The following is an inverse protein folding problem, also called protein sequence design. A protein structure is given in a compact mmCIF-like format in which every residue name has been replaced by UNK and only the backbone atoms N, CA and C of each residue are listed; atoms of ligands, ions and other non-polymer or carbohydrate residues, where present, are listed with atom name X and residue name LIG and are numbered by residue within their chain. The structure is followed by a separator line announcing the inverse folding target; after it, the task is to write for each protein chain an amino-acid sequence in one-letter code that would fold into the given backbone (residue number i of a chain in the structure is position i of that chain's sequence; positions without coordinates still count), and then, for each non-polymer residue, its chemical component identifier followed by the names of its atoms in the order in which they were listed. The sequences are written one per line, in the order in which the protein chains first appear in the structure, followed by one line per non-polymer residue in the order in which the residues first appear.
data_IF_857297572508
#
_entry.id   IF_857297572508
#
_cell.length_a   1.000
_cell.length_b   1.000
_cell.length_c   1.000
_cell.angle_alpha   90.00
_cell.angle_beta   90.00
_cell.angle_gamma   90.00
#
_symmetry.space_group_name_H-M   'P 1'
#
loop_
_entity.id
_entity.type
_entity.pdbx_description
1 polymer ?
#
# COMPACT_ATOMS: atom_id res chain seq x y z
N UNK A 1 -28.31 3.47 -5.19
CA UNK A 1 -27.37 2.85 -4.85
C UNK A 1 -26.31 2.88 -5.36
N UNK A 2 -25.13 2.54 -5.13
CA UNK A 2 -24.12 2.43 -5.90
C UNK A 2 -23.96 0.48 -5.53
N UNK A 3 -23.69 -0.06 -6.38
CA UNK A 3 -23.45 -1.30 -5.75
C UNK A 3 -21.82 -1.36 -5.41
N UNK A 4 -21.93 -1.96 -4.54
CA UNK A 4 -20.33 -1.77 -3.51
C UNK A 4 -19.63 -2.89 -4.59
N UNK A 5 -20.27 -4.13 -4.85
CA UNK A 5 -19.24 -5.17 -5.72
C UNK A 5 -18.74 -4.69 -7.05
N UNK A 6 -20.20 -4.33 -7.73
CA UNK A 6 -19.72 -3.83 -9.23
C UNK A 6 -18.97 -2.43 -9.04
N UNK A 7 -18.46 -1.95 -7.79
CA UNK A 7 -17.41 -0.66 -7.65
C UNK A 7 -16.77 -0.93 -7.61
N UNK A 8 -15.90 -2.53 -7.48
CA UNK A 8 -14.54 -3.06 -7.14
C UNK A 8 -14.32 -3.20 -6.03
N UNK A 9 -14.86 -2.53 -5.06
CA UNK A 9 -14.89 -2.74 -3.60
C UNK A 9 -14.68 -4.49 -3.22
N UNK A 10 -13.36 -5.03 -2.30
CA UNK A 10 -13.21 -5.46 -2.06
C UNK A 10 -12.97 -5.88 -0.46
N UNK A 11 -13.12 -7.28 0.42
CA UNK A 11 -12.80 -7.28 1.65
C UNK A 11 -11.21 -7.13 1.79
N UNK A 12 -10.84 -6.54 2.95
CA UNK A 12 -9.65 -6.77 3.25
C UNK A 12 -8.82 -4.94 2.48
N UNK A 13 -9.74 -4.35 1.34
CA UNK A 13 -8.79 -3.39 0.72
C UNK A 13 -9.40 -1.88 2.59
N UNK A 14 -8.69 -1.33 1.82
CA UNK A 14 -8.48 0.13 2.81
C UNK A 14 -9.48 1.12 2.10
N UNK A 15 -10.60 2.16 2.78
CA UNK A 15 -11.38 2.71 1.94
C UNK A 15 -11.63 4.21 3.11
N UNK A 16 -11.18 4.86 2.15
CA UNK A 16 -11.95 6.89 2.87
C UNK A 16 -13.59 6.79 2.54
N UNK A 17 -13.80 6.91 4.61
CA UNK A 17 -15.62 7.13 3.93
C UNK A 17 -15.44 8.96 4.58
N UNK A 18 -16.19 9.55 3.62
CA UNK A 18 -16.74 10.47 3.87
C UNK A 18 -17.98 11.25 3.68
N UNK A 19 -18.08 12.59 4.26
CA UNK A 19 -19.56 12.70 3.78
C UNK A 19 -20.62 12.48 5.34
N UNK A 20 -20.45 11.98 6.30
CA UNK A 20 -20.89 11.81 7.69
C UNK A 20 -21.12 13.21 8.51
N UNK A 21 -21.84 14.02 8.78
CA UNK A 21 -22.19 15.15 9.68
C UNK A 21 -22.41 15.28 10.78
N UNK A 22 -22.87 14.39 11.77
CA UNK A 22 -23.00 13.60 12.95
C UNK A 22 -21.93 13.78 13.43
N UNK A 23 -21.87 14.41 15.23
CA UNK A 23 -20.73 14.58 16.16
C UNK A 23 -19.71 15.04 15.20
N UNK A 24 -19.65 16.36 14.38
CA UNK A 24 -18.47 16.91 13.19
C UNK A 24 -17.89 16.18 12.92
N UNK A 25 -18.56 14.91 12.47
CA UNK A 25 -17.87 13.87 11.36
C UNK A 25 -17.10 13.17 11.80
N UNK A 26 -17.16 12.54 12.96
CA UNK A 26 -16.72 11.58 13.58
C UNK A 26 -16.14 10.19 12.88
N UNK A 27 -17.51 9.80 11.91
CA UNK A 27 -17.84 8.87 11.22
C UNK A 27 -16.69 8.88 10.07
N UNK A 28 -16.31 9.98 9.80
CA UNK A 28 -15.59 9.87 8.56
C UNK A 28 -13.94 9.43 8.82
N UNK A 29 -13.39 9.32 8.05
CA UNK A 29 -12.31 8.30 8.11
C UNK A 29 -11.64 6.84 7.13
N UNK A 30 -10.52 6.68 7.59
CA UNK A 30 -9.89 5.16 7.13
C UNK A 30 -10.51 4.24 7.47
N UNK A 31 -11.17 3.46 6.84
CA UNK A 31 -11.75 1.87 7.18
C UNK A 31 -10.86 0.65 6.58
N UNK A 32 -11.36 -0.33 7.15
CA UNK A 32 -10.62 -1.40 6.83
C UNK A 32 -11.86 -2.03 5.98
N UNK A 33 -12.65 -2.85 5.07
CA UNK A 33 -12.99 -3.37 4.54
C UNK A 33 -13.37 -5.05 5.08
N UNK A 34 -14.17 -5.20 5.93
CA UNK A 34 -14.01 -6.43 6.53
C UNK A 34 -15.27 -7.56 5.63
N UNK A 35 -16.22 -6.83 4.71
CA UNK A 35 -17.47 -7.53 4.29
C UNK A 35 -17.88 -6.55 3.23
N UNK A 36 -18.42 -7.39 2.15
CA UNK A 36 -18.99 -6.60 1.09
C UNK A 36 -20.38 -7.19 0.40
N UNK A 37 -21.08 -6.68 -0.05
CA UNK A 37 -22.32 -7.03 -0.83
C UNK A 37 -22.40 -5.64 -1.45
N UNK A 38 -23.44 -6.08 -2.45
CA UNK A 38 -23.64 -5.32 -3.44
C UNK A 38 -24.12 -3.87 -3.20
N UNK A 39 -25.24 -4.28 -1.87
CA UNK A 39 -25.66 -3.24 -0.73
C UNK A 39 -25.25 -2.59 0.44
N UNK A 40 -24.37 -3.38 0.77
CA UNK A 40 -23.60 -3.11 2.12
C UNK A 40 -21.94 -2.66 2.36
N UNK A 41 -21.40 -2.10 3.26
CA UNK A 41 -19.98 -2.27 3.24
C UNK A 41 -19.71 -2.29 5.43
N UNK A 42 -19.27 -3.84 5.46
CA UNK A 42 -18.82 -3.95 6.37
C UNK A 42 -17.07 -3.54 6.99
N UNK A 43 -17.07 -2.71 7.51
CA UNK A 43 -15.63 -2.22 8.07
C UNK A 43 -15.21 -3.04 9.40
N UNK A 44 -14.19 -3.28 9.33
CA UNK A 44 -12.99 -3.62 10.97
C UNK A 44 -13.61 -3.33 12.30
N UNK A 45 -13.15 -1.99 12.06
CA UNK A 45 -13.33 -1.61 13.28
C UNK A 45 -14.91 -0.55 13.47
N UNK A 46 -15.64 -0.89 14.09
CA UNK A 46 -17.45 0.07 14.62
C UNK A 46 -17.06 1.74 14.53
N UNK A 47 -18.28 2.00 13.36
CA UNK A 47 -17.66 3.89 13.52
C UNK A 47 -18.35 4.11 14.95
N UNK A 48 -17.90 5.25 15.29
CA UNK A 48 -18.05 5.76 16.87
C UNK A 48 -19.66 6.17 16.97
N UNK A 49 -20.42 6.29 16.14
CA UNK A 49 -21.56 6.34 16.48
C UNK A 49 -22.54 6.19 15.70
N UNK A 50 -23.69 5.33 15.59
CA UNK A 50 -25.11 5.59 14.69
C UNK A 50 -25.68 6.83 13.91
N UNK A 51 -25.33 6.44 12.43
CA UNK A 51 -25.63 8.29 12.11
C UNK A 51 -26.61 7.51 10.75
N UNK A 52 -28.12 8.46 10.72
CA UNK A 52 -28.78 8.21 9.47
C UNK A 52 -28.70 9.07 8.34
N UNK A 53 -27.82 8.42 7.50
CA UNK A 53 -27.44 9.17 6.49
C UNK A 53 -29.05 9.48 5.17
N UNK A 54 -29.85 9.72 5.34
CA UNK A 54 -31.07 9.99 4.92
C UNK A 54 -30.79 11.45 4.36
N UNK A 55 -30.57 12.08 3.26
CA UNK A 55 -30.46 13.07 2.59
C UNK A 55 -28.81 13.70 2.77
N UNK A 56 -27.81 12.38 3.22
CA UNK A 56 -26.33 12.70 2.95
C UNK A 56 -25.82 12.11 2.04
N UNK A 57 -24.74 12.58 1.01
CA UNK A 57 -23.74 12.34 0.45
C UNK A 57 -22.46 11.41 1.29
N UNK A 58 -23.01 10.09 1.33
CA UNK A 58 -21.80 10.03 2.11
C UNK A 58 -20.71 9.39 0.74
N UNK A 59 -19.62 9.59 0.81
CA UNK A 59 -18.59 9.00 -0.17
C UNK A 59 -17.67 8.09 -0.09
N UNK A 60 -17.04 7.41 -0.51
CA UNK A 60 -16.42 6.01 -0.59
C UNK A 60 -15.22 5.96 -1.64
N UNK A 61 -14.01 6.68 -1.13
CA UNK A 61 -13.05 6.46 -1.85
C UNK A 61 -11.53 5.80 -1.39
N UNK A 62 -11.30 4.72 -2.35
CA UNK A 62 -10.22 4.06 -1.97
C UNK A 62 -10.06 3.53 -3.92
N UNK A 63 -8.70 3.22 -4.38
CA UNK A 63 -8.43 2.25 -4.86
C UNK A 63 -7.34 1.40 -3.73
N UNK A 64 -6.89 0.08 -4.31
CA UNK A 64 -5.59 -0.33 -3.39
C UNK A 64 -4.89 -1.15 -4.86
N UNK A 65 -3.62 -1.20 -4.41
CA UNK A 65 -2.45 -2.05 -5.26
C UNK A 65 -2.16 -2.71 -3.95
N UNK A 66 -2.14 -4.04 -4.51
CA UNK A 66 -1.39 -5.38 -3.42
C UNK A 66 -1.22 -6.28 -4.40
N UNK A 67 0.44 -7.10 -3.50
CA UNK A 67 0.69 -8.35 -3.78
C UNK A 67 -0.38 -9.39 -4.26
N UNK A 68 -0.40 -9.93 -5.47
CA UNK A 68 -1.49 -10.97 -5.82
C UNK A 68 -1.12 -11.97 -6.78
N UNK A 69 -2.54 -12.90 -7.18
CA UNK A 69 -1.90 -13.37 -8.38
C UNK A 69 -2.16 -13.02 -9.76
N UNK A 70 -2.80 -11.97 -10.19
CA UNK A 70 -3.14 -11.29 -11.23
C UNK A 70 -2.23 -10.24 -11.20
N UNK A 71 -0.96 -10.53 -12.66
CA UNK A 71 -0.48 -9.26 -12.79
C UNK A 71 -1.30 -8.35 -13.45
N UNK A 72 -0.49 -7.20 -12.97
CA UNK A 72 -0.81 -6.16 -13.44
C UNK A 72 0.50 -5.12 -14.44
N UNK A 73 0.42 -4.84 -15.25
CA UNK A 73 1.38 -3.84 -16.28
C UNK A 73 0.92 -2.78 -15.72
N UNK A 74 1.96 -1.64 -15.94
CA UNK A 74 1.87 -0.27 -15.22
C UNK A 74 2.41 0.23 -16.27
N UNK A 75 2.29 1.76 -16.99
CA UNK A 75 3.11 2.16 -18.06
C UNK A 75 3.84 3.55 -17.07
N UNK A 76 5.47 3.18 -16.57
CA UNK A 76 6.56 4.15 -15.83
C UNK A 76 7.00 5.32 -17.11
N UNK A 77 6.70 6.53 -16.73
CA UNK A 77 7.73 7.78 -17.77
C UNK A 77 8.40 7.97 -16.61
N UNK A 78 9.92 8.41 -17.79
CA UNK A 78 10.69 8.93 -17.00
C UNK A 78 11.04 10.57 -17.94
N UNK A 79 11.02 11.47 -17.35
CA UNK A 79 10.86 12.94 -17.91
C UNK A 79 12.58 13.56 -17.77
N UNK A 80 13.53 13.69 -18.79
CA UNK A 80 14.45 14.82 -18.84
C UNK A 80 13.72 15.99 -19.51
N UNK A 81 12.91 16.83 -18.50
CA UNK A 81 13.05 18.01 -19.12
C UNK A 81 13.78 19.12 -19.58
N UNK A 82 14.80 19.24 -18.77
CA UNK A 82 16.15 20.39 -19.35
C UNK A 82 16.09 19.98 -20.91
N UNK A 83 16.16 18.51 -21.45
CA UNK A 83 16.55 18.25 -22.77
C UNK A 83 15.12 18.45 -23.69
N UNK A 84 13.52 18.39 -23.33
CA UNK A 84 12.30 17.92 -23.64
C UNK A 84 12.26 16.15 -24.19
N UNK A 85 13.34 15.03 -23.36
CA UNK A 85 12.67 13.90 -23.86
C UNK A 85 12.14 13.10 -22.66
N UNK A 86 11.40 12.15 -23.01
CA UNK A 86 10.02 11.52 -22.43
C UNK A 86 10.82 10.12 -22.73
N UNK A 87 10.71 9.15 -21.61
CA UNK A 87 11.09 7.67 -21.63
C UNK A 87 10.22 7.02 -21.50
N UNK A 88 9.21 6.21 -21.70
CA UNK A 88 7.68 5.37 -21.80
C UNK A 88 8.53 4.45 -22.05
N UNK A 89 8.30 3.30 -20.63
CA UNK A 89 9.01 2.16 -20.37
C UNK A 89 7.26 1.46 -19.95
N UNK A 90 6.84 0.46 -20.95
CA UNK A 90 5.72 0.02 -20.89
C UNK A 90 5.56 -1.83 -20.92
N UNK A 91 4.81 -2.04 -20.40
CA UNK A 91 4.54 -3.71 -19.56
C UNK A 91 5.02 -3.81 -18.72
N UNK A 92 5.25 -2.66 -17.36
CA UNK A 92 5.99 -2.76 -16.32
C UNK A 92 5.54 -3.68 -15.16
N UNK A 93 6.10 -4.49 -14.62
CA UNK A 93 5.41 -5.57 -13.49
C UNK A 93 6.13 -4.83 -12.45
N UNK A 94 5.37 -4.95 -10.95
CA UNK A 94 6.35 -4.39 -9.80
C UNK A 94 7.08 -6.02 -9.52
N UNK A 95 8.74 -6.10 -9.65
CA UNK A 95 9.20 -7.13 -8.95
C UNK A 95 9.56 -7.07 -7.47
N UNK A 96 9.98 -6.17 -7.29
CA UNK A 96 10.72 -5.70 -5.84
C UNK A 96 10.10 -4.43 -5.02
N UNK A 97 10.15 -4.99 -3.83
CA UNK A 97 9.86 -3.42 -2.89
C UNK A 97 10.78 -3.26 -1.65
N UNK A 98 11.18 -2.33 -1.37
CA UNK A 98 12.02 -1.89 -0.56
C UNK A 98 11.70 -1.10 0.42
N UNK A 99 11.02 -1.08 1.79
CA UNK A 99 10.73 -0.44 2.88
C UNK A 99 11.58 0.21 3.99
N UNK A 100 12.21 1.21 4.31
CA UNK A 100 12.53 1.53 5.45
C UNK A 100 12.56 2.70 5.79
N UNK A 101 11.99 2.43 7.46
CA UNK A 101 10.82 3.09 8.58
C UNK A 101 12.56 3.31 9.80
N UNK A 102 12.46 4.57 10.05
CA UNK A 102 13.61 4.70 10.71
C UNK A 102 13.22 5.81 11.87
N UNK A 103 12.95 6.09 13.07
CA UNK A 103 12.81 7.17 14.36
C UNK A 103 13.47 7.86 13.82
N UNK A 104 12.70 9.51 13.48
CA UNK A 104 13.22 10.88 13.55
C UNK A 104 13.95 11.09 11.66
N UNK A 105 13.40 9.95 11.01
CA UNK A 105 13.54 10.45 9.76
C UNK A 105 12.52 10.16 8.79
N UNK A 106 12.88 10.61 7.74
CA UNK A 106 12.02 10.50 6.42
C UNK A 106 12.16 9.06 5.81
N UNK A 107 10.73 8.01 5.36
CA UNK A 107 10.25 7.06 4.87
C UNK A 107 11.25 7.02 3.49
N UNK A 108 11.72 6.13 3.56
CA UNK A 108 12.51 6.03 2.21
C UNK A 108 12.37 4.42 1.41
N UNK A 109 12.39 4.31 0.33
CA UNK A 109 11.87 2.92 -0.20
C UNK A 109 12.14 2.88 -1.67
N UNK A 110 12.48 1.44 -2.35
CA UNK A 110 12.63 1.37 -3.59
C UNK A 110 12.09 0.59 -4.63
N UNK A 111 11.10 1.20 -5.74
CA UNK A 111 10.71 -0.62 -6.22
C UNK A 111 11.59 -0.61 -7.86
N UNK A 112 11.37 -1.82 -8.08
CA UNK A 112 12.29 -2.42 -8.49
C UNK A 112 10.68 -3.10 -10.17
N UNK A 113 10.93 -2.65 -10.96
CA UNK A 113 10.10 -2.90 -12.10
C UNK A 113 10.84 -3.86 -12.95
N UNK A 114 10.29 -5.31 -13.69
CA UNK A 114 10.32 -6.17 -15.16
C UNK A 114 9.52 -5.45 -16.33
N UNK A 115 10.01 -4.76 -17.20
CA UNK A 115 9.39 -4.49 -18.34
C UNK A 115 9.56 -5.06 -19.70
N UNK A 116 8.35 -4.74 -20.38
CA UNK A 116 8.21 -5.55 -21.69
C UNK A 116 9.35 -4.63 -22.87
N UNK A 117 8.87 -3.18 -23.24
CA UNK A 117 9.47 -2.48 -23.63
C UNK A 117 9.77 -0.68 -23.47
N UNK A 118 10.28 0.23 -24.53
CA UNK A 118 10.39 1.30 -23.96
C UNK A 118 10.21 2.14 -25.05
N UNK A 119 9.65 3.36 -25.11
CA UNK A 119 9.80 4.30 -26.60
C UNK A 119 10.04 5.92 -25.81
N UNK A 120 10.88 6.43 -27.03
CA UNK A 120 11.23 7.65 -26.42
C UNK A 120 10.29 8.96 -27.44
N UNK A 121 9.62 10.03 -26.73
CA UNK A 121 8.74 10.43 -27.58
C UNK A 121 9.15 12.24 -26.64
N UNK A 122 8.92 13.54 -27.15
CA UNK A 122 9.05 14.94 -26.96
C UNK A 122 7.70 15.43 -26.30
N UNK A 123 6.76 14.86 -25.57
CA UNK A 123 5.58 15.15 -25.04
C UNK A 123 5.68 14.37 -23.63
N UNK A 124 5.49 14.65 -22.72
CA UNK A 124 4.67 14.01 -21.63
C UNK A 124 3.40 13.77 -21.83
N UNK A 125 3.27 12.33 -21.44
CA UNK A 125 1.68 11.63 -21.89
C UNK A 125 0.96 11.48 -20.12
N UNK A 126 2.30 12.11 -19.05
CA UNK A 126 1.62 11.55 -17.55
C UNK A 126 1.90 13.12 -16.86
N UNK A 127 0.94 13.27 -15.99
CA UNK A 127 1.42 14.53 -15.09
C UNK A 127 2.19 13.90 -14.05
N UNK A 128 2.88 15.25 -13.86
CA UNK A 128 4.05 15.67 -12.43
C UNK A 128 3.06 15.53 -11.39
N UNK A 129 2.91 14.35 -10.47
CA UNK A 129 2.47 14.31 -9.02
C UNK A 129 3.45 14.93 -8.11
N UNK A 130 2.93 15.60 -7.11
CA UNK A 130 3.78 16.20 -6.03
C UNK A 130 3.13 15.79 -4.81
N UNK A 131 3.65 14.81 -3.77
CA UNK A 131 3.11 13.80 -2.76
C UNK A 131 4.04 15.00 -1.75
N UNK A 132 3.48 15.13 -0.29
CA UNK A 132 4.41 14.90 0.88
C UNK A 132 5.39 14.35 1.11
N UNK A 133 6.27 14.63 1.57
CA UNK A 133 7.02 13.20 2.28
C UNK A 133 6.86 13.06 3.54
N UNK A 134 6.77 11.45 3.36
CA UNK A 134 6.47 10.90 4.48
C UNK A 134 7.40 10.63 5.39
N UNK A 135 7.07 10.79 6.89
CA UNK A 135 8.24 10.85 8.04
C UNK A 135 7.58 9.81 9.22
N UNK A 136 8.72 9.28 9.71
CA UNK A 136 8.45 8.30 10.87
C UNK A 136 8.14 9.33 12.24
N UNK A 137 7.42 10.05 12.24
CA UNK A 137 6.52 11.03 13.44
C UNK A 137 5.23 10.65 13.19
N UNK A 138 5.02 11.32 11.90
CA UNK A 138 3.51 11.68 11.71
C UNK A 138 2.82 10.96 11.04
N UNK A 139 3.19 9.90 10.41
CA UNK A 139 2.80 9.25 9.20
C UNK A 139 2.66 7.87 9.38
N UNK A 140 3.39 7.24 10.66
CA UNK A 140 3.24 6.12 10.92
C UNK A 140 2.24 5.79 12.30
N UNK A 141 1.54 5.18 12.08
CA UNK A 141 0.14 4.48 12.46
C UNK A 141 0.59 3.27 13.62
N UNK A 142 0.14 2.95 14.52
CA UNK A 142 0.01 2.20 15.55
C UNK A 142 0.60 0.78 14.99
N UNK A 143 1.80 0.18 15.57
CA UNK A 143 2.42 -1.28 14.94
C UNK A 143 1.71 -2.32 16.03
N UNK A 144 1.14 -3.04 15.10
CA UNK A 144 0.61 -3.98 15.62
C UNK A 144 1.35 -5.73 15.40
N UNK A 145 1.16 -6.40 17.05
CA UNK A 145 1.66 -7.71 16.51
C UNK A 145 0.50 -9.03 16.80
N UNK A 146 0.51 -9.64 16.36
CA UNK A 146 -0.59 -10.48 15.77
C UNK A 146 -2.16 -10.52 16.40
N UNK A 147 -2.08 -8.93 15.79
CA UNK A 147 -3.62 -8.27 15.92
C UNK A 147 -3.62 -7.35 17.41
N UNK A 148 -2.86 -7.66 18.04
CA UNK A 148 -2.54 -6.82 18.91
C UNK A 148 -1.93 -5.12 18.96
N UNK A 149 -2.40 -4.03 19.44
CA UNK A 149 -1.14 -3.16 19.46
C UNK A 149 -0.09 -3.65 20.76
N UNK A 150 0.82 -3.09 19.99
CA UNK A 150 2.42 -3.12 20.64
C UNK A 150 2.39 -2.17 21.67
N UNK A 151 1.29 -2.00 22.93
CA UNK A 151 1.66 -1.03 23.82
C UNK A 151 2.95 -1.34 24.84
N UNK A 152 3.14 -0.25 25.13
CA UNK A 152 4.82 -0.09 25.57
C UNK A 152 5.88 -0.20 25.02
N UNK A 153 6.00 -0.82 24.00
CA UNK A 153 6.57 -1.50 22.98
C UNK A 153 6.90 -0.49 22.06
N UNK A 154 8.26 -0.02 21.68
CA UNK A 154 8.69 1.41 20.90
C UNK A 154 9.39 0.73 19.79
N UNK A 155 8.98 0.80 18.39
CA UNK A 155 9.35 0.46 17.42
C UNK A 155 10.71 1.44 16.79
N UNK A 156 11.79 0.95 16.83
CA UNK A 156 12.93 2.01 16.30
C UNK A 156 13.09 2.09 14.73
N UNK A 157 13.00 0.68 14.58
CA UNK A 157 13.75 0.72 13.02
C UNK A 157 12.84 -0.54 12.54
N UNK A 158 12.59 -0.35 11.37
CA UNK A 158 11.41 -1.22 10.53
C UNK A 158 11.93 -1.23 9.06
N UNK A 159 12.59 -2.65 8.11
CA UNK A 159 12.99 -2.77 7.04
C UNK A 159 11.90 -3.67 6.17
N UNK A 160 11.61 -3.66 5.08
CA UNK A 160 10.88 -4.61 4.64
C UNK A 160 11.30 -5.02 3.11
N UNK A 161 11.49 -5.96 2.88
CA UNK A 161 12.08 -6.15 1.07
C UNK A 161 10.59 -7.23 1.03
N UNK A 162 10.61 -6.90 -0.05
CA UNK A 162 9.55 -7.88 -1.15
C UNK A 162 10.07 -8.17 -2.43
N UNK A 163 9.98 -9.15 -3.07
CA UNK A 163 10.54 -9.93 -4.21
C UNK A 163 9.59 -10.74 -4.50
N UNK A 164 9.21 -10.57 -6.05
CA UNK A 164 7.86 -11.80 -6.55
C UNK A 164 8.74 -12.72 -7.70
N UNK A 165 10.08 -12.38 -7.79
CA UNK A 165 11.13 -13.45 -8.47
C UNK A 165 10.62 -13.53 -10.59
N UNK A 166 10.37 -12.61 -10.21
CA UNK A 166 9.80 -12.58 -11.89
C UNK A 166 10.81 -13.10 -12.83
N UNK A 167 10.52 -12.92 -14.18
CA UNK A 167 11.54 -13.81 -15.15
C UNK A 167 10.87 -12.85 -16.24
N UNK A 168 11.75 -12.54 -17.04
CA UNK A 168 11.40 -12.32 -18.57
C UNK A 168 11.53 -12.81 -19.58
N UNK A 169 10.52 -13.62 -20.39
CA UNK A 169 10.60 -14.19 -21.90
C UNK A 169 11.12 -13.28 -22.97
N UNK A 170 12.16 -13.80 -22.98
CA UNK A 170 12.85 -13.12 -24.54
C UNK A 170 11.95 -14.00 -25.48
N UNK A 171 12.15 -13.58 -26.94
CA UNK A 171 12.23 -13.88 -27.83
C UNK A 171 13.12 -13.37 -29.16
N UNK A 172 13.31 -14.45 -30.25
CA UNK A 172 13.76 -14.07 -31.51
C UNK A 172 12.94 -12.89 -32.39
N UNK A 173 13.76 -11.89 -32.33
CA UNK A 173 13.10 -10.93 -32.82
C UNK A 173 12.68 -9.58 -32.22
N UNK A 174 12.00 -10.12 -30.92
CA UNK A 174 11.45 -9.06 -29.78
C UNK A 174 13.21 -8.47 -29.53
N UNK A 175 13.08 -7.11 -29.55
CA UNK A 175 14.35 -6.09 -28.39
C UNK A 175 13.83 -6.32 -27.00
N UNK A 176 12.60 -6.58 -26.43
CA UNK A 176 12.09 -6.29 -25.12
C UNK A 176 11.76 -8.12 -25.21
N UNK A 177 11.46 -8.13 -23.68
CA UNK A 177 10.52 -9.32 -22.66
C UNK A 177 8.76 -9.24 -23.98
N UNK A 178 8.86 -10.31 -24.57
CA UNK A 178 7.65 -10.74 -24.92
C UNK A 178 6.69 -11.08 -23.67
N UNK A 179 7.15 -11.64 -22.41
CA UNK A 179 5.89 -12.06 -21.58
C UNK A 179 6.78 -11.89 -20.03
N UNK A 180 6.20 -11.72 -19.41
CA UNK A 180 7.31 -11.89 -17.50
C UNK A 180 6.43 -12.73 -16.89
N UNK A 181 6.49 -14.09 -16.64
CA UNK A 181 6.84 -14.97 -16.13
C UNK A 181 6.63 -14.55 -14.22
N UNK A 182 5.61 -14.55 -14.15
CA UNK A 182 5.68 -14.95 -12.44
C UNK A 182 6.46 -15.79 -11.15
N UNK A 183 7.04 -15.36 -10.40
CA UNK A 183 7.86 -16.57 -9.50
C UNK A 183 7.32 -16.35 -8.30
N UNK A 184 7.61 -17.16 -7.34
CA UNK A 184 7.47 -17.14 -5.83
C UNK A 184 7.67 -16.11 -5.30
N UNK A 185 6.31 -14.86 -4.33
CA UNK A 185 6.36 -14.15 -3.89
C UNK A 185 7.57 -14.21 -2.48
N UNK A 186 8.16 -13.86 -2.20
CA UNK A 186 9.54 -14.07 -0.80
C UNK A 186 9.25 -12.48 -0.11
N UNK A 187 8.81 -12.61 0.81
CA UNK A 187 8.56 -11.32 1.73
C UNK A 187 9.57 -11.88 3.36
N UNK A 188 10.57 -10.16 3.43
CA UNK A 188 12.18 -10.84 4.72
C UNK A 188 11.66 -9.04 5.22
N UNK A 189 11.93 -9.51 6.26
CA UNK A 189 12.11 -8.04 6.64
C UNK A 189 12.72 -8.15 8.34
N UNK A 190 13.35 -7.01 8.90
CA UNK A 190 13.38 -6.71 10.35
C UNK A 190 12.94 -5.36 11.03
N UNK A 191 12.81 -5.99 12.31
CA UNK A 191 12.18 -4.71 13.15
C UNK A 191 13.16 -5.06 14.04
N UNK A 192 13.34 -3.79 15.20
CA UNK A 192 14.10 -3.31 16.21
C UNK A 192 13.25 -2.70 16.95
N UNK A 193 13.52 -2.76 18.04
CA UNK A 193 12.53 -2.34 19.27
C UNK A 193 13.20 -2.56 20.94
N UNK A 194 12.63 -1.16 21.06
CA UNK A 194 13.53 -1.21 22.46
C UNK A 194 12.85 -2.40 23.20
N UNK A 195 13.74 -3.03 24.46
CA UNK A 195 13.17 -4.08 25.11
C UNK A 195 12.22 -3.58 26.16
N UNK A 196 10.96 -3.58 26.40
CA UNK A 196 10.06 -2.78 27.53
C UNK A 196 9.81 -4.33 28.59
N UNK A 197 9.75 -5.21 27.71
CA UNK A 197 8.77 -6.79 28.53
C UNK A 197 9.93 -7.95 28.03
N UNK A 198 9.20 -9.04 28.64
CA UNK A 198 10.10 -10.46 28.29
C UNK A 198 9.13 -11.03 26.81
N UNK A 199 7.36 -10.52 26.29
CA UNK A 199 6.52 -11.37 25.68
C UNK A 199 6.99 -11.37 24.79
N UNK A 200 8.10 -10.64 23.86
CA UNK A 200 8.05 -11.01 22.06
C UNK A 200 9.73 -12.25 22.64
N UNK A 201 10.33 -11.65 23.51
CA UNK A 201 11.31 -12.90 24.34
C UNK A 201 10.97 -14.18 24.36
N UNK A 202 10.06 -13.96 25.08
CA UNK A 202 8.96 -15.66 25.86
C UNK A 202 8.67 -16.18 24.07
N UNK A 203 8.18 -15.56 22.98
CA UNK A 203 7.86 -15.98 21.81
C UNK A 203 8.75 -16.23 20.80
N UNK A 204 9.70 -15.94 21.33
CA UNK A 204 10.98 -16.43 20.53
C UNK A 204 11.39 -17.71 21.04
N UNK A 205 11.44 -17.65 22.07
CA UNK A 205 12.23 -19.12 23.07
C UNK A 205 11.31 -20.25 22.71
N UNK A 206 9.70 -19.67 22.58
CA UNK A 206 9.02 -20.91 22.62
C UNK A 206 8.46 -21.35 20.78
N UNK A 207 9.12 -20.59 19.99
CA UNK A 207 8.91 -20.78 18.48
C UNK A 207 7.75 -20.24 18.38
N UNK A 208 7.44 -19.55 19.04
CA UNK A 208 5.55 -19.18 18.43
C UNK A 208 5.56 -18.33 17.24
N UNK A 209 4.71 -18.31 16.24
CA UNK A 209 4.69 -17.24 14.79
C UNK A 209 3.96 -16.43 15.33
N UNK A 210 4.74 -15.21 15.01
CA UNK A 210 3.54 -14.35 15.14
C UNK A 210 3.20 -12.98 13.60
N UNK A 211 2.56 -12.35 13.93
CA UNK A 211 2.35 -11.60 12.56
C UNK A 211 2.70 -9.65 13.24
N UNK A 212 2.77 -9.58 11.84
CA UNK A 212 3.80 -7.63 12.22
C UNK A 212 2.38 -7.10 11.22
N UNK A 213 1.90 -6.11 11.88
CA UNK A 213 1.25 -5.57 10.88
C UNK A 213 1.84 -3.33 11.33
N UNK A 214 2.11 -2.82 10.15
CA UNK A 214 1.77 -1.63 10.76
C UNK A 214 1.37 -0.91 9.51
N UNK A 215 0.86 0.87 9.57
CA UNK A 215 0.34 1.70 8.75
C UNK A 215 1.15 2.80 8.40
N UNK A 216 1.46 3.03 7.43
CA UNK A 216 2.06 4.42 7.41
C UNK A 216 1.02 5.02 6.11
N UNK A 217 0.56 6.42 6.64
CA UNK A 217 -0.57 7.38 5.82
C UNK A 217 0.23 8.65 5.61
N UNK A 218 -0.47 9.26 4.38
CA UNK A 218 -0.25 10.69 4.04
C UNK A 218 -1.52 11.25 4.60
N UNK A 219 -1.37 12.78 3.94
CA UNK A 219 -1.94 13.74 4.62
C UNK A 219 -3.84 13.96 3.87
N UNK A 220 -3.17 13.13 2.60
CA UNK A 220 -4.28 12.05 1.64
C UNK A 220 -5.04 11.66 1.78
N UNK A 221 -4.73 10.54 3.02
CA UNK A 221 -5.03 9.35 3.40
C UNK A 221 -4.93 8.34 2.56
N UNK A 222 -3.94 8.59 1.58
CA UNK A 222 -3.27 6.92 1.24
C UNK A 222 -2.27 6.44 2.32
N UNK A 223 -2.25 5.34 2.15
CA UNK A 223 -1.08 4.45 2.97
C UNK A 223 -1.18 3.12 2.27
N UNK A 224 0.58 2.65 2.98
CA UNK A 224 0.90 1.63 2.86
C UNK A 224 0.67 0.73 4.03
N UNK A 225 0.27 -0.17 3.90
CA UNK A 225 -0.32 -1.44 4.85
C UNK A 225 0.37 -2.45 4.68
#
# INVERSE_FOLDING_TARGET
TTDFVAAGIKAGQWVRIGGFAANSGENNGLYQVSAVTANSLTVASAPASDEAAAGLTVSIDGSMIRNGVSETALTLEKAFTDIGQYIAFTGMVADTMDLQIQTGRVLTGSFGFMGATASIGTGSAIPALSNPVLNAVNNIGQVMEGGAPLDGIFLQSLSISLANGLRGIGAVGSLGNVDIGSGRCQVTGRASFYFADGALYEKYLNGTPTSLSFRVTDADGNAYI
#
